data_IF_762734866839
#
_entry.id   IF_762734866839
#
_cell.length_a   1.000
_cell.length_b   1.000
_cell.length_c   1.000
_cell.angle_alpha   90.00
_cell.angle_beta   90.00
_cell.angle_gamma   90.00
#
_symmetry.space_group_name_H-M   'P 1'
#
loop_
_entity.id
_entity.type
_entity.pdbx_description
1 polymer ?
#
# COMPACT_ATOMS: atom_id res chain seq x y z
N UNK A 1 57.94 -14.00 15.07
CA UNK A 1 56.61 -14.02 14.43
C UNK A 1 55.72 -12.57 15.21
N UNK A 2 56.46 -11.37 14.48
CA UNK A 2 55.69 -10.39 15.05
C UNK A 2 54.79 -9.65 14.54
N UNK A 3 54.05 -9.22 15.45
CA UNK A 3 52.55 -8.84 14.75
C UNK A 3 52.33 -7.24 14.82
N UNK A 4 52.51 -6.46 13.85
CA UNK A 4 52.82 -4.86 13.95
C UNK A 4 50.90 -4.79 14.07
N UNK A 5 50.88 -3.87 15.44
CA UNK A 5 49.95 -3.28 16.07
C UNK A 5 49.71 -2.06 15.30
N UNK A 6 48.80 -1.99 13.82
CA UNK A 6 48.22 -0.75 13.40
C UNK A 6 47.38 -0.16 14.42
N UNK A 7 47.95 0.80 14.48
CA UNK A 7 47.03 2.02 15.74
C UNK A 7 45.62 2.78 14.90
N UNK A 8 44.72 2.36 14.75
CA UNK A 8 43.75 3.64 14.34
C UNK A 8 43.46 5.07 14.88
N UNK A 9 44.16 5.87 13.48
CA UNK A 9 44.40 7.05 14.53
C UNK A 9 42.68 8.10 14.33
N UNK A 10 42.17 7.63 15.30
CA UNK A 10 40.58 8.95 15.88
C UNK A 10 40.92 9.99 15.35
N UNK A 11 40.20 10.45 14.30
CA UNK A 11 40.27 11.64 13.81
C UNK A 11 39.30 12.58 14.51
N UNK A 12 39.56 13.23 15.32
CA UNK A 12 38.60 14.03 16.47
C UNK A 12 38.35 15.21 15.69
N UNK A 13 36.87 15.28 15.55
CA UNK A 13 36.08 16.00 14.82
C UNK A 13 36.34 17.55 15.64
N UNK A 14 36.70 18.34 14.94
CA UNK A 14 36.24 20.02 15.84
C UNK A 14 35.03 20.42 15.60
N UNK A 15 34.62 21.29 16.39
CA UNK A 15 33.68 22.34 16.47
C UNK A 15 33.41 23.15 15.25
N UNK A 16 35.10 23.35 14.61
CA UNK A 16 35.23 24.14 13.58
C UNK A 16 34.95 23.61 12.33
N UNK A 17 35.54 22.52 12.57
CA UNK A 17 35.07 21.37 11.23
C UNK A 17 33.73 21.00 11.03
N UNK A 18 32.85 20.98 11.76
CA UNK A 18 31.34 21.14 11.87
C UNK A 18 30.80 22.54 11.35
N UNK A 19 31.50 23.65 11.53
CA UNK A 19 30.92 24.76 11.24
C UNK A 19 31.45 24.76 9.74
N UNK A 20 32.33 24.35 9.07
CA UNK A 20 32.68 24.31 8.18
C UNK A 20 31.74 23.70 6.93
N UNK A 21 31.44 22.60 7.84
CA UNK A 21 30.44 21.64 6.45
C UNK A 21 29.58 22.08 6.62
N UNK A 22 28.99 22.57 8.11
CA UNK A 22 27.09 23.45 7.96
C UNK A 22 27.20 24.50 6.46
N UNK A 23 28.56 25.47 6.85
CA UNK A 23 28.77 26.53 5.81
C UNK A 23 28.86 26.14 4.54
N UNK A 24 29.07 24.65 4.01
CA UNK A 24 29.60 24.07 2.51
C UNK A 24 27.83 23.64 2.29
N UNK A 25 27.85 22.87 3.00
CA UNK A 25 25.76 22.56 2.83
C UNK A 25 25.07 23.80 2.29
N UNK A 26 24.80 24.46 3.22
CA UNK A 26 23.86 25.98 2.80
C UNK A 26 24.75 26.35 1.40
N UNK A 27 25.78 26.46 1.10
CA UNK A 27 26.02 27.08 -0.39
C UNK A 27 25.84 26.04 -1.50
N UNK A 28 26.10 24.60 -0.97
CA UNK A 28 25.38 23.77 -2.28
C UNK A 28 24.02 24.07 -2.10
N UNK A 29 22.97 23.99 -0.82
CA UNK A 29 21.75 23.89 -0.68
C UNK A 29 21.41 25.60 -1.87
N UNK A 30 22.16 26.54 -1.68
CA UNK A 30 22.16 27.59 -2.83
C UNK A 30 22.14 27.32 -4.53
N UNK A 31 23.30 27.36 -4.40
CA UNK A 31 23.77 26.78 -6.02
C UNK A 31 22.49 25.65 -6.63
N UNK A 32 21.53 25.09 -5.71
CA UNK A 32 20.48 24.02 -6.48
C UNK A 32 19.46 24.89 -6.71
N UNK A 33 19.75 25.86 -5.94
CA UNK A 33 18.16 26.73 -5.67
C UNK A 33 18.39 27.82 -7.05
N UNK A 34 19.27 28.04 -7.49
CA UNK A 34 19.83 29.24 -8.60
C UNK A 34 19.40 28.68 -9.35
N UNK A 35 20.14 27.06 -9.86
CA UNK A 35 19.62 26.44 -10.74
C UNK A 35 18.52 26.30 -11.45
N UNK A 36 17.69 25.33 -10.33
CA UNK A 36 16.47 25.50 -10.21
C UNK A 36 15.34 26.65 -10.81
N UNK A 37 16.29 28.27 -10.28
CA UNK A 37 15.38 29.56 -11.18
C UNK A 37 16.00 29.23 -12.40
N UNK A 38 17.10 29.20 -13.00
CA UNK A 38 17.13 29.35 -14.24
C UNK A 38 16.96 28.23 -15.10
N UNK A 39 16.40 27.32 -14.77
CA UNK A 39 15.99 26.08 -15.84
C UNK A 39 14.55 26.96 -16.08
N UNK A 40 13.87 27.28 -14.90
CA UNK A 40 11.82 27.63 -15.49
C UNK A 40 12.17 29.07 -16.59
N UNK A 41 12.89 29.71 -16.63
CA UNK A 41 12.78 30.75 -17.85
C UNK A 41 12.97 30.00 -19.13
N UNK A 42 13.19 29.13 -19.44
CA UNK A 42 13.27 28.43 -21.00
C UNK A 42 11.84 27.17 -21.38
N UNK A 43 10.75 27.99 -20.70
CA UNK A 43 9.35 27.45 -21.85
C UNK A 43 9.45 27.60 -22.79
N UNK A 44 9.52 27.31 -23.92
CA UNK A 44 9.02 27.95 -25.37
C UNK A 44 7.90 27.90 -25.64
N UNK A 45 7.17 29.17 -25.34
CA UNK A 45 5.62 29.67 -25.83
C UNK A 45 5.51 28.31 -27.22
N UNK A 46 4.51 27.51 -26.76
CA UNK A 46 4.09 26.72 -28.18
C UNK A 46 2.70 27.61 -28.67
N UNK A 47 2.90 28.36 -29.29
CA UNK A 47 1.85 29.00 -29.90
C UNK A 47 0.27 27.81 -30.00
N UNK A 48 -0.05 28.01 -29.37
CA UNK A 48 -1.52 27.16 -29.71
C UNK A 48 -2.31 27.76 -30.69
N UNK A 49 -2.79 27.17 -31.85
CA UNK A 49 -3.37 27.59 -33.24
C UNK A 49 -4.49 26.85 -32.42
N UNK A 50 -5.75 27.78 -33.29
CA UNK A 50 -7.12 27.57 -32.42
C UNK A 50 -7.71 26.43 -33.72
N UNK A 51 -7.73 25.03 -32.89
CA UNK A 51 -8.22 23.99 -33.80
C UNK A 51 -9.82 24.38 -34.20
N UNK A 52 -10.22 23.74 -35.76
CA UNK A 52 -11.22 24.25 -36.23
C UNK A 52 -12.64 23.58 -35.76
N UNK A 53 -13.58 23.85 -35.28
CA UNK A 53 -15.07 23.25 -34.91
C UNK A 53 -15.15 22.51 -35.48
N UNK A 54 -15.77 21.06 -35.36
CA UNK A 54 -16.19 20.11 -35.58
C UNK A 54 -17.24 20.06 -35.32
N UNK A 55 -18.60 20.60 -36.54
CA UNK A 55 -19.89 20.32 -36.49
C UNK A 55 -20.23 18.94 -36.50
N UNK A 56 -20.99 19.26 -35.10
CA UNK A 56 -21.70 17.89 -34.83
C UNK A 56 -23.26 18.14 -35.55
N UNK A 57 -22.92 16.72 -36.71
CA UNK A 57 -25.01 16.95 -37.43
C UNK A 57 -25.75 16.31 -36.56
N UNK A 58 -26.80 16.75 -36.24
CA UNK A 58 -28.11 15.98 -35.56
C UNK A 58 -28.75 15.38 -36.53
N UNK A 59 -28.78 13.76 -36.22
CA UNK A 59 -29.27 12.93 -36.71
C UNK A 59 -31.19 13.05 -36.18
N UNK A 60 -31.66 13.03 -37.34
CA UNK A 60 -33.90 13.26 -36.87
C UNK A 60 -33.72 11.76 -36.92
N UNK A 61 -34.73 11.84 -35.89
CA UNK A 61 -35.85 11.00 -35.33
C UNK A 61 -36.39 10.37 -35.99
N UNK A 62 -36.47 9.44 -36.40
CA UNK A 62 -37.78 8.25 -36.85
C UNK A 62 -38.52 7.32 -36.28
N UNK A 63 -39.66 7.70 -36.07
CA UNK A 63 -41.04 7.35 -35.22
C UNK A 63 -41.83 6.69 -36.36
N UNK A 64 -41.80 5.62 -36.20
CA UNK A 64 -43.40 5.16 -37.05
C UNK A 64 -43.47 3.15 -36.84
N UNK A 65 -44.06 2.64 -36.05
CA UNK A 65 -45.54 2.18 -35.83
C UNK A 65 -45.23 0.92 -36.72
N UNK A 66 -46.11 0.30 -36.23
CA UNK A 66 -47.18 -1.35 -36.64
C UNK A 66 -45.96 -2.22 -36.79
N UNK A 67 -46.76 -3.49 -35.62
CA UNK A 67 -47.07 -4.83 -36.17
C UNK A 67 -46.32 -5.67 -36.78
N UNK A 68 -46.03 -6.85 -36.85
CA UNK A 68 -45.79 -8.00 -37.55
C UNK A 68 -45.57 -8.96 -36.45
N UNK A 69 -47.19 -10.28 -36.51
CA UNK A 69 -47.13 -10.96 -36.20
C UNK A 69 -46.01 -12.49 -35.77
N UNK A 70 -46.06 -13.57 -34.77
CA UNK A 70 -45.55 -14.74 -34.88
C UNK A 70 -44.62 -15.13 -36.37
N UNK A 71 -43.68 -15.96 -35.58
CA UNK A 71 -43.57 -16.79 -36.42
C UNK A 71 -42.15 -17.73 -35.17
N UNK A 72 -42.88 -18.55 -34.38
CA UNK A 72 -42.52 -19.35 -33.85
C UNK A 72 -41.38 -20.23 -34.80
N UNK A 73 -39.86 -20.24 -34.56
CA UNK A 73 -39.25 -21.18 -35.28
C UNK A 73 -38.51 -22.25 -33.50
N UNK A 74 -38.94 -23.24 -33.70
CA UNK A 74 -38.90 -24.54 -33.33
C UNK A 74 -37.05 -24.97 -33.60
N UNK A 75 -36.47 -24.84 -32.68
CA UNK A 75 -35.05 -25.47 -32.61
C UNK A 75 -35.04 -26.89 -31.64
N UNK A 76 -35.29 -27.55 -32.33
CA UNK A 76 -34.79 -29.01 -31.51
C UNK A 76 -33.91 -29.07 -30.63
N UNK A 77 -34.11 -29.65 -29.60
CA UNK A 77 -33.17 -30.41 -28.49
C UNK A 77 -32.35 -31.01 -29.11
N UNK A 78 -30.88 -31.23 -29.29
CA UNK A 78 -30.21 -31.93 -28.98
C UNK A 78 -29.45 -32.70 -27.50
N UNK A 79 -30.57 -32.88 -27.62
CA UNK A 79 -29.79 -34.09 -25.80
C UNK A 79 -29.15 -34.89 -26.12
N UNK A 80 -27.93 -34.52 -25.83
CA UNK A 80 -26.62 -35.60 -25.65
C UNK A 80 -26.90 -35.80 -24.74
N UNK A 81 -26.92 -37.38 -24.83
CA UNK A 81 -27.19 -37.77 -23.56
C UNK A 81 -25.77 -38.51 -23.28
N UNK A 82 -25.10 -37.72 -21.95
CA UNK A 82 -23.56 -38.48 -21.72
C UNK A 82 -24.20 -39.53 -20.96
N UNK A 83 -23.32 -40.80 -20.82
CA UNK A 83 -23.27 -41.74 -20.51
C UNK A 83 -22.21 -41.66 -19.04
N UNK A 84 -22.69 -41.60 -17.77
CA UNK A 84 -21.98 -41.67 -16.58
C UNK A 84 -21.40 -43.15 -16.61
N UNK A 85 -20.01 -43.34 -17.00
CA UNK A 85 -19.32 -44.09 -16.32
C UNK A 85 -18.79 -44.18 -15.07
N UNK A 86 -19.31 -45.44 -14.17
CA UNK A 86 -18.80 -45.39 -12.54
C UNK A 86 -17.55 -45.41 -11.75
N UNK A 87 -16.59 -45.10 -11.30
CA UNK A 87 -15.78 -45.18 -10.77
C UNK A 87 -14.09 -45.01 -11.48
N UNK A 88 -13.50 -45.04 -10.39
CA UNK A 88 -13.40 -45.44 -8.97
C UNK A 88 -12.84 -44.34 -8.02
N UNK A 89 -13.21 -44.52 -7.10
CA UNK A 89 -12.72 -44.71 -5.36
C UNK A 89 -11.28 -43.45 -4.99
N UNK A 90 -11.73 -42.53 -3.86
CA UNK A 90 -10.93 -41.73 -3.07
C UNK A 90 -9.53 -42.24 -3.08
N UNK A 91 -8.47 -41.69 -3.92
CA UNK A 91 -7.04 -41.53 -3.53
C UNK A 91 -6.54 -39.85 -2.73
N UNK A 92 -5.72 -40.74 -2.16
CA UNK A 92 -5.56 -39.51 -1.11
C UNK A 92 -4.69 -38.33 -1.98
N UNK A 93 -4.96 -37.22 -2.30
CA UNK A 93 -3.49 -36.05 -3.01
C UNK A 93 -2.69 -35.88 -2.12
N UNK A 94 -1.55 -36.21 -1.93
CA UNK A 94 -0.48 -36.16 -1.17
C UNK A 94 0.44 -34.43 -1.94
N UNK A 95 -0.23 -33.56 -1.42
CA UNK A 95 0.96 -32.32 -1.88
C UNK A 95 1.80 -32.42 -1.29
N UNK A 96 2.96 -33.16 -2.09
CA UNK A 96 3.90 -33.15 -2.05
C UNK A 96 4.73 -32.01 -3.24
N UNK A 97 5.03 -30.54 -3.19
CA UNK A 97 5.67 -29.57 -3.38
C UNK A 97 5.71 -28.54 -3.14
N UNK A 98 6.17 -28.18 -2.06
CA UNK A 98 5.90 -26.71 -1.88
C UNK A 98 7.62 -26.75 -1.21
N UNK A 99 8.15 -25.51 -2.28
CA UNK A 99 9.24 -25.11 -2.16
C UNK A 99 9.42 -24.77 -0.88
N UNK A 100 10.77 -25.70 -0.54
CA UNK A 100 11.79 -25.77 0.34
C UNK A 100 11.97 -23.72 0.85
N UNK A 101 12.00 -23.44 2.22
CA UNK A 101 13.04 -22.72 2.84
C UNK A 101 13.12 -21.35 2.40
N UNK A 102 12.56 -20.28 2.77
CA UNK A 102 12.62 -18.57 3.08
C UNK A 102 13.81 -19.31 4.60
N UNK A 103 15.21 -19.41 4.50
CA UNK A 103 16.25 -19.08 5.65
C UNK A 103 16.11 -18.02 5.92
N UNK A 104 15.14 -17.42 6.99
CA UNK A 104 15.52 -16.08 7.68
C UNK A 104 16.91 -16.68 8.95
N UNK A 105 17.80 -15.92 7.79
CA UNK A 105 19.12 -16.44 9.31
C UNK A 105 18.71 -15.10 10.28
N UNK A 106 18.89 -15.60 11.52
CA UNK A 106 18.66 -14.96 12.56
C UNK A 106 19.69 -14.41 13.09
N UNK A 107 20.88 -14.18 12.54
CA UNK A 107 22.22 -13.31 13.32
C UNK A 107 22.02 -11.85 12.87
N UNK A 108 21.19 -10.76 12.40
CA UNK A 108 21.38 -9.78 12.05
C UNK A 108 20.80 -8.28 13.58
N UNK A 109 21.02 -9.36 14.53
CA UNK A 109 20.94 -8.51 15.76
C UNK A 109 22.16 -7.83 16.16
N UNK A 110 23.24 -8.10 15.42
CA UNK A 110 24.52 -7.98 16.37
C UNK A 110 25.79 -7.09 15.90
N UNK A 111 25.58 -6.02 14.62
CA UNK A 111 26.85 -5.88 14.21
C UNK A 111 26.03 -4.19 14.01
N UNK A 112 25.73 -3.27 14.71
CA UNK A 112 25.54 -1.70 14.84
C UNK A 112 27.08 -1.65 15.23
N UNK A 113 27.77 -1.02 13.98
CA UNK A 113 29.41 -0.76 14.50
C UNK A 113 29.41 0.71 15.50
N UNK A 114 27.93 1.56 15.94
CA UNK A 114 27.95 2.54 16.79
C UNK A 114 27.25 1.95 18.05
N UNK A 115 27.08 0.76 18.42
CA UNK A 115 26.80 0.43 19.43
C UNK A 115 27.76 0.85 20.92
N UNK A 116 27.67 1.62 21.31
CA UNK A 116 28.57 2.44 22.55
C UNK A 116 27.52 2.18 24.19
N UNK A 117 28.31 0.83 24.89
CA UNK A 117 28.08 0.48 25.81
C UNK A 117 27.72 1.65 27.26
N UNK A 118 26.62 1.34 27.97
CA UNK A 118 26.43 2.53 28.59
C UNK A 118 27.28 3.06 29.70
N UNK A 119 28.76 1.94 29.73
CA UNK A 119 29.73 2.12 30.79
C UNK A 119 30.16 2.68 30.25
N UNK A 120 30.53 3.38 29.12
CA UNK A 120 31.66 4.67 28.42
C UNK A 120 30.86 6.04 28.37
N UNK A 121 29.74 5.98 28.59
CA UNK A 121 29.28 7.24 28.45
C UNK A 121 29.02 8.02 30.05
N UNK A 122 29.45 8.00 30.79
CA UNK A 122 29.39 8.13 32.66
C UNK A 122 31.15 7.97 32.75
N UNK A 123 31.72 9.21 31.82
CA UNK A 123 32.91 10.06 32.28
C UNK A 123 32.44 10.92 32.95
N UNK A 124 30.85 11.05 33.11
CA UNK A 124 30.95 12.53 34.25
C UNK A 124 31.61 12.66 35.50
N UNK A 125 33.25 13.24 35.93
CA UNK A 125 33.03 13.74 36.57
C UNK A 125 32.49 14.16 38.01
N UNK A 126 32.19 13.70 39.20
CA UNK A 126 31.64 14.29 39.75
C UNK A 126 31.82 15.77 40.19
N UNK A 127 30.68 16.80 39.89
CA UNK A 127 30.91 18.42 40.33
C UNK A 127 31.48 18.62 41.35
N UNK A 128 32.70 18.54 41.76
CA UNK A 128 33.26 19.00 42.89
C UNK A 128 32.55 20.67 42.97
N UNK A 129 32.10 20.48 44.06
CA UNK A 129 31.40 21.54 44.44
C UNK A 129 32.06 23.08 44.99
N UNK A 130 33.01 23.74 44.95
CA UNK A 130 33.81 24.93 45.27
C UNK A 130 33.18 25.20 46.55
N UNK A 131 33.75 24.70 47.83
CA UNK A 131 33.45 25.77 49.31
C UNK A 131 33.96 27.05 48.94
N UNK A 132 33.99 28.02 49.16
CA UNK A 132 34.19 29.29 49.93
C UNK A 132 32.92 30.24 49.60
N UNK A 133 32.79 30.64 50.53
CA UNK A 133 32.32 32.21 50.96
C UNK A 133 31.79 32.91 49.93
N UNK A 134 30.78 33.41 49.41
CA UNK A 134 30.41 34.35 49.31
C UNK A 134 29.11 34.99 50.13
N UNK A 135 29.30 35.84 51.28
CA UNK A 135 27.83 36.42 51.59
C UNK A 135 27.38 37.47 51.11
N UNK A 136 25.95 37.22 50.57
CA UNK A 136 25.04 37.98 50.72
C UNK A 136 23.75 37.68 51.20
N UNK A 137 23.55 38.50 52.06
CA UNK A 137 21.89 38.81 52.81
C UNK A 137 20.90 38.87 51.55
N UNK A 138 19.93 38.45 51.74
CA UNK A 138 18.31 38.33 51.12
C UNK A 138 18.33 37.29 50.33
N UNK A 139 18.46 36.51 50.62
CA UNK A 139 17.83 35.01 50.09
C UNK A 139 16.31 34.63 50.50
N UNK A 140 15.51 35.78 50.15
CA UNK A 140 13.91 34.87 50.21
C UNK A 140 13.40 33.71 50.70
N UNK A 141 13.64 32.80 51.73
CA UNK A 141 13.37 31.97 52.38
C UNK A 141 12.09 31.31 51.37
N UNK A 142 12.46 29.98 50.36
CA UNK A 142 11.27 29.46 50.17
C UNK A 142 10.77 28.56 51.03
N UNK A 143 9.38 28.95 51.37
CA UNK A 143 8.74 28.19 52.13
C UNK A 143 8.95 26.67 51.64
N UNK A 144 10.05 25.98 52.01
CA UNK A 144 9.89 24.12 51.79
C UNK A 144 8.43 23.82 51.84
N UNK A 145 7.59 23.72 50.94
CA UNK A 145 6.23 23.18 50.95
C UNK A 145 6.27 21.86 51.17
N UNK A 146 6.27 21.89 52.69
CA UNK A 146 6.54 20.16 52.94
C UNK A 146 5.12 18.85 52.01
N UNK A 147 5.17 18.70 50.41
CA UNK A 147 4.58 17.60 50.25
C UNK A 147 5.19 16.74 50.34
N UNK A 148 4.03 15.91 51.22
CA UNK A 148 4.26 14.96 51.80
C UNK A 148 4.55 13.42 50.71
N UNK A 149 5.50 12.82 51.14
CA UNK A 149 5.84 12.03 50.20
C UNK A 149 5.52 10.55 50.02
N UNK A 150 3.89 10.94 50.07
CA UNK A 150 3.10 9.38 49.66
C UNK A 150 2.47 9.65 48.21
N UNK A 151 1.94 11.19 48.40
CA UNK A 151 1.48 11.23 46.75
C UNK A 151 2.87 11.48 45.69
N UNK A 152 3.62 12.00 45.60
CA UNK A 152 4.96 11.74 45.19
C UNK A 152 5.36 10.12 44.74
N UNK A 153 4.85 9.48 45.05
CA UNK A 153 5.38 7.99 44.93
C UNK A 153 3.80 7.03 44.14
N UNK A 154 3.15 7.69 44.16
CA UNK A 154 1.68 7.51 43.17
C UNK A 154 2.11 7.78 42.22
N UNK A 155 2.41 9.06 41.27
CA UNK A 155 2.47 9.92 39.99
C UNK A 155 3.87 9.46 39.76
N UNK A 156 4.29 8.21 40.04
CA UNK A 156 5.57 8.08 39.39
C UNK A 156 5.52 6.73 38.91
N UNK A 157 4.30 6.11 38.42
CA UNK A 157 3.94 4.70 37.51
C UNK A 157 4.70 4.92 36.49
N UNK A 158 5.59 3.91 35.73
CA UNK A 158 6.67 4.39 34.57
C UNK A 158 4.97 4.02 33.40
N UNK A 159 4.94 4.68 32.87
CA UNK A 159 3.92 4.51 31.52
C UNK A 159 4.39 3.37 30.95
N UNK A 160 3.28 2.59 30.82
CA UNK A 160 3.58 0.91 29.97
C UNK A 160 3.80 1.32 28.51
N UNK A 161 4.39 0.31 27.94
CA UNK A 161 5.14 0.17 26.63
C UNK A 161 4.13 0.76 25.55
N UNK A 162 3.58 1.63 24.82
CA UNK A 162 2.88 2.03 24.08
C UNK A 162 2.24 0.91 23.24
N UNK A 163 1.01 0.38 23.05
CA UNK A 163 0.92 -0.61 22.04
C UNK A 163 0.69 -0.09 20.22
N UNK A 164 1.90 -0.55 19.80
CA UNK A 164 1.89 -0.34 18.58
C UNK A 164 0.27 -0.42 17.59
N UNK A 165 -0.47 -1.45 18.33
CA UNK A 165 -1.61 -1.27 17.17
C UNK A 165 -2.54 0.09 17.46
N UNK A 166 -2.50 0.72 18.73
CA UNK A 166 -3.08 1.81 19.02
C UNK A 166 -2.30 2.88 18.10
N UNK A 167 -1.17 2.73 17.52
CA UNK A 167 -0.69 4.13 16.35
C UNK A 167 -1.88 4.10 15.44
N UNK A 168 -2.09 5.49 14.97
CA UNK A 168 -2.89 5.69 13.46
C UNK A 168 -2.33 5.19 12.49
N UNK A 169 -1.10 5.10 12.14
CA UNK A 169 -0.75 4.40 10.90
C UNK A 169 -0.78 2.84 11.21
N UNK A 170 -0.95 2.38 12.14
CA UNK A 170 -1.34 0.79 12.41
C UNK A 170 -2.97 0.71 11.91
N UNK A 171 -4.02 1.57 12.67
CA UNK A 171 -5.39 1.43 12.50
C UNK A 171 -6.01 2.23 11.11
N UNK A 172 -4.93 3.15 10.48
CA UNK A 172 -5.48 3.15 9.19
C UNK A 172 -5.08 1.84 8.06
N UNK A 173 -4.04 1.42 8.49
CA UNK A 173 -3.26 0.34 7.67
C UNK A 173 -4.59 -0.84 7.84
N UNK A 174 -4.69 -1.46 9.44
CA UNK A 174 -6.47 -2.17 9.22
C UNK A 174 -7.47 -1.96 8.66
N UNK A 175 -7.79 -0.44 8.51
CA UNK A 175 -8.74 -0.28 7.87
C UNK A 175 -8.95 -0.31 6.76
N UNK A 176 -7.77 0.04 6.15
CA UNK A 176 -7.28 0.19 4.45
C UNK A 176 -7.39 -1.55 4.16
N UNK A 177 -7.48 -2.50 4.67
CA UNK A 177 -7.18 -3.68 4.93
C UNK A 177 -8.66 -4.12 4.69
N UNK A 178 -9.25 -3.95 5.94
CA UNK A 178 -10.77 -4.27 6.19
C UNK A 178 -11.44 -3.62 4.86
N UNK A 179 -11.30 -2.48 4.12
CA UNK A 179 -12.20 -2.14 3.46
C UNK A 179 -12.90 -0.58 4.04
N UNK A 180 -12.54 -0.81 5.12
CA UNK A 180 -13.23 0.26 6.08
C UNK A 180 -12.77 2.37 5.30
N UNK A 181 -13.18 3.02 6.08
CA UNK A 181 -13.24 4.56 6.13
C UNK A 181 -11.42 4.43 6.43
N UNK A 182 -10.51 5.50 6.02
CA UNK A 182 -9.13 5.81 6.34
C UNK A 182 -8.85 7.10 6.27
N UNK A 183 -7.74 7.46 6.64
CA UNK A 183 -7.15 8.45 6.67
C UNK A 183 -6.11 8.27 6.11
N UNK A 184 -5.85 8.98 4.58
CA UNK A 184 -4.97 8.91 3.10
C UNK A 184 -4.04 10.10 3.21
N UNK A 185 -2.73 10.27 2.98
CA UNK A 185 -2.42 11.29 2.18
C UNK A 185 -2.25 12.01 0.49
N UNK A 186 -2.84 13.17 0.68
CA UNK A 186 -3.35 13.37 -1.17
C UNK A 186 -2.01 14.51 -0.80
N UNK A 187 -1.52 14.72 -2.05
CA UNK A 187 -0.48 15.51 -2.48
C UNK A 187 -0.88 16.76 -3.14
N UNK A 188 -1.43 18.21 -2.63
CA UNK A 188 -2.33 19.19 -3.71
C UNK A 188 -1.47 20.64 -3.13
N UNK A 189 -1.32 20.44 -4.23
CA UNK A 189 -0.69 21.67 -4.55
C UNK A 189 0.88 22.15 -3.96
N UNK A 190 2.05 20.81 -4.18
CA UNK A 190 2.93 20.63 -3.45
C UNK A 190 2.82 20.02 -1.93
N UNK A 191 2.10 21.01 -0.92
CA UNK A 191 1.31 20.18 0.19
C UNK A 191 0.38 18.90 0.58
N UNK A 192 1.67 18.04 1.39
CA UNK A 192 0.85 16.78 1.52
C UNK A 192 -0.52 17.09 2.61
N UNK A 193 -1.63 16.61 2.26
CA UNK A 193 -2.64 17.36 3.27
C UNK A 193 -3.64 15.83 3.59
N UNK A 194 -3.57 15.49 4.78
CA UNK A 194 -4.49 14.28 4.90
C UNK A 194 -6.09 14.18 4.64
N UNK A 195 -6.36 13.46 4.00
CA UNK A 195 -7.99 13.16 3.43
C UNK A 195 -8.41 11.52 3.56
N UNK A 196 -10.00 12.00 4.04
CA UNK A 196 -10.85 10.85 4.09
C UNK A 196 -10.89 10.18 3.19
N UNK A 197 -10.66 8.75 3.40
CA UNK A 197 -10.89 7.91 1.89
C UNK A 197 -11.92 7.22 2.38
N UNK A 198 -13.65 7.10 1.74
CA UNK A 198 -14.98 6.40 2.30
C UNK A 198 -14.30 4.89 2.54
N UNK A 199 -15.20 4.46 2.91
CA UNK A 199 -15.63 2.89 3.17
C UNK A 199 -15.61 2.18 1.18
N UNK A 200 -15.27 1.04 1.38
CA UNK A 200 -15.25 0.64 -0.23
C UNK A 200 -16.85 0.38 -0.11
N UNK A 201 -17.16 0.05 -1.26
CA UNK A 201 -18.65 -0.13 -1.97
C UNK A 201 -18.69 -1.08 -2.62
N UNK A 202 -19.82 -1.85 -2.83
CA UNK A 202 -20.13 -2.71 -3.89
C UNK A 202 -20.95 -1.86 -5.08
N UNK A 203 -20.40 -1.76 -6.18
CA UNK A 203 -20.90 -1.47 -7.55
C UNK A 203 -22.61 -1.93 -7.63
N UNK A 204 -22.92 -1.28 -8.75
CA UNK A 204 -24.30 -2.09 -8.78
C UNK A 204 -24.31 -2.78 -10.35
N UNK A 205 -24.91 -4.32 -9.75
CA UNK A 205 -25.11 -4.87 -10.98
C UNK A 205 -24.94 -4.42 -12.76
N UNK A 206 -24.11 -5.58 -13.18
CA UNK A 206 -24.03 -5.29 -14.68
C UNK A 206 -25.14 -5.18 -15.58
N UNK A 207 -25.36 -4.28 -16.23
CA UNK A 207 -26.69 -4.49 -16.94
C UNK A 207 -26.37 -3.92 -18.52
N UNK A 208 -25.43 -4.30 -19.01
CA UNK A 208 -24.74 -3.80 -20.53
C UNK A 208 -25.22 -4.95 -21.13
N UNK A 209 -25.84 -4.33 -22.26
CA UNK A 209 -26.52 -5.70 -23.01
C UNK A 209 -25.80 -6.69 -24.06
N UNK A 210 -24.29 -6.40 -23.95
CA UNK A 210 -23.23 -7.69 -23.82
C UNK A 210 -23.32 -8.52 -23.15
N UNK A 211 -23.09 -8.30 -21.59
CA UNK A 211 -23.38 -9.34 -20.62
C UNK A 211 -24.91 -10.14 -20.49
N UNK A 212 -25.90 -9.38 -20.78
CA UNK A 212 -27.20 -10.00 -20.85
C UNK A 212 -27.83 -10.68 -21.78
N UNK A 213 -26.80 -10.87 -23.56
CA UNK A 213 -26.64 -11.22 -23.78
C UNK A 213 -25.58 -12.83 -24.29
N UNK A 214 -24.77 -12.96 -23.80
CA UNK A 214 -23.96 -13.18 -23.70
C UNK A 214 -24.19 -14.87 -22.90
N UNK A 215 -24.36 -15.95 -22.95
CA UNK A 215 -23.78 -17.40 -22.04
C UNK A 215 -22.95 -17.50 -22.12
N UNK A 216 -21.83 -16.82 -21.93
CA UNK A 216 -20.40 -16.98 -21.19
C UNK A 216 -20.23 -16.19 -20.24
N UNK A 217 -20.81 -15.45 -20.00
CA UNK A 217 -20.79 -14.24 -18.88
C UNK A 217 -21.77 -14.53 -18.24
N UNK A 218 -21.11 -14.94 -16.90
CA UNK A 218 -22.17 -14.94 -15.24
C UNK A 218 -23.08 -13.56 -15.52
N UNK A 219 -22.73 -12.89 -15.45
CA UNK A 219 -23.00 -11.29 -14.46
C UNK A 219 -24.78 -11.32 -14.67
N UNK A 220 -25.47 -11.84 -15.64
CA UNK A 220 -26.90 -11.94 -15.59
C UNK A 220 -27.31 -12.70 -14.70
N UNK A 221 -26.74 -13.77 -14.17
CA UNK A 221 -27.05 -14.48 -12.98
C UNK A 221 -26.70 -14.50 -11.66
N UNK A 222 -25.43 -13.58 -11.57
CA UNK A 222 -24.99 -13.09 -10.36
C UNK A 222 -26.47 -12.37 -9.81
N UNK A 223 -26.72 -12.66 -8.54
CA UNK A 223 -27.69 -12.10 -7.28
C UNK A 223 -26.53 -10.69 -6.86
N UNK A 224 -27.24 -9.86 -6.46
CA UNK A 224 -27.41 -8.63 -5.42
C UNK A 224 -26.92 -8.81 -4.07
N UNK A 225 -27.51 -10.57 -3.60
CA UNK A 225 -26.91 -11.16 -2.26
C UNK A 225 -25.39 -12.00 -2.49
N UNK A 226 -25.32 -12.45 -3.38
CA UNK A 226 -24.18 -13.37 -3.56
C UNK A 226 -22.75 -12.41 -4.03
N UNK A 227 -23.11 -11.03 -4.51
CA UNK A 227 -22.52 -10.29 -4.67
C UNK A 227 -21.70 -9.66 -3.56
N UNK A 228 -22.68 -9.11 -2.69
CA UNK A 228 -22.60 -8.84 -1.72
C UNK A 228 -21.41 -9.95 -0.10
N UNK A 229 -22.55 -10.91 -0.21
CA UNK A 229 -21.61 -12.53 0.00
C UNK A 229 -20.34 -11.92 -0.29
N UNK A 230 -19.98 -12.20 -1.41
CA UNK A 230 -18.32 -12.15 -2.25
C UNK A 230 -17.54 -11.28 -1.73
N UNK A 231 -18.21 -9.66 -1.58
CA UNK A 231 -17.50 -8.64 -1.16
C UNK A 231 -17.13 -8.76 0.12
N UNK A 232 -18.37 -9.02 1.57
CA UNK A 232 -17.82 -9.05 2.50
C UNK A 232 -16.60 -10.17 2.67
N UNK A 233 -16.74 -11.03 2.21
CA UNK A 233 -15.94 -12.32 2.65
C UNK A 233 -14.50 -11.90 1.83
N UNK A 234 -14.60 -11.29 1.06
CA UNK A 234 -13.10 -10.62 -0.03
C UNK A 234 -12.68 -10.03 1.23
N UNK A 235 -13.03 -8.78 2.14
CA UNK A 235 -12.66 -7.98 2.39
C UNK A 235 -12.19 -7.97 3.97
N UNK A 236 -12.81 -9.42 4.31
CA UNK A 236 -12.83 -10.06 5.39
C UNK A 236 -11.53 -10.89 5.52
N UNK A 237 -10.43 -10.87 4.38
CA UNK A 237 -9.54 -11.89 4.81
C UNK A 237 -8.45 -10.73 4.32
N UNK A 238 -6.93 -11.69 5.11
CA UNK A 238 -5.96 -10.71 4.99
C UNK A 238 -5.27 -10.61 3.72
N UNK A 239 -3.87 -9.57 3.64
CA UNK A 239 -3.72 -9.61 2.38
C UNK A 239 -2.83 -10.46 1.72
N UNK A 240 -2.54 -11.24 2.41
CA UNK A 240 -1.73 -12.55 1.91
C UNK A 240 -3.00 -13.78 0.98
N UNK A 241 -4.19 -13.86 1.58
CA UNK A 241 -5.05 -14.64 1.38
C UNK A 241 -5.80 -13.52 0.07
N UNK A 242 -6.04 -12.30 0.22
CA UNK A 242 -6.48 -11.37 -0.98
C UNK A 242 -5.92 -11.37 -2.36
N UNK A 243 -4.20 -11.66 -1.86
CA UNK A 243 -3.74 -12.23 -3.12
C UNK A 243 -3.58 -13.45 -3.84
N UNK A 244 -3.60 -14.36 -3.06
CA UNK A 244 -3.98 -15.78 -3.60
C UNK A 244 -5.05 -15.86 -4.01
N UNK A 245 -6.46 -15.03 -3.59
CA UNK A 245 -7.88 -15.12 -4.02
C UNK A 245 -7.81 -14.83 -5.65
N UNK A 246 -6.90 -13.24 -5.48
CA UNK A 246 -7.29 -12.23 -6.88
C UNK A 246 -6.04 -13.19 -7.75
N UNK A 247 -5.11 -14.21 -7.85
CA UNK A 247 -4.43 -14.97 -8.43
C UNK A 247 -5.46 -16.02 -9.19
N UNK A 248 -6.11 -16.72 -8.14
CA UNK A 248 -6.80 -17.87 -8.02
C UNK A 248 -8.25 -17.58 -9.16
N UNK A 249 -8.63 -16.32 -9.15
CA UNK A 249 -9.00 -15.96 -10.22
C UNK A 249 -9.28 -15.09 -11.48
N UNK A 250 -7.51 -15.32 -12.24
CA UNK A 250 -7.33 -15.19 -13.13
C UNK A 250 -6.55 -15.64 -13.96
N UNK A 251 -7.51 -16.38 -15.10
CA UNK A 251 -6.30 -17.39 -15.74
C UNK A 251 -5.85 -16.57 -17.14
N UNK A 252 -4.44 -17.19 -17.36
CA UNK A 252 -3.45 -16.30 -18.49
C UNK A 252 -3.78 -17.43 -19.42
N UNK A 253 -3.93 -16.87 -20.86
CA UNK A 253 -4.12 -17.73 -21.79
C UNK A 253 -3.29 -16.97 -23.20
N UNK A 254 -1.69 -17.88 -23.28
CA UNK A 254 -1.31 -17.32 -24.60
C UNK A 254 -2.44 -16.84 -25.47
N UNK A 255 -1.42 -15.70 -26.65
CA UNK A 255 -2.30 -15.82 -27.53
C UNK A 255 -1.94 -16.94 -28.65
N UNK A 256 -2.84 -17.40 -29.11
CA UNK A 256 -2.43 -18.47 -30.20
C UNK A 256 -2.33 -18.47 -31.99
N UNK A 257 -2.27 -17.21 -31.91
CA UNK A 257 -1.96 -17.04 -33.24
C UNK A 257 -1.60 -15.51 -34.05
N UNK A 258 -0.32 -15.10 -34.45
CA UNK A 258 0.01 -13.36 -34.43
C UNK A 258 -0.57 -13.31 -36.21
N UNK A 259 -0.90 -12.13 -36.02
CA UNK A 259 -1.26 -12.03 -37.66
C UNK A 259 0.46 -12.06 -38.83
N UNK A 260 0.61 -13.12 -39.50
CA UNK A 260 1.99 -12.73 -40.33
C UNK A 260 2.84 -11.45 -40.47
N UNK A 261 3.96 -11.03 -39.76
CA UNK A 261 4.39 -9.67 -40.17
C UNK A 261 4.21 -8.90 -38.88
N UNK A 262 3.57 -9.02 -37.98
CA UNK A 262 3.58 -7.93 -36.65
C UNK A 262 3.30 -8.48 -35.34
N UNK A 263 4.64 -8.86 -34.59
CA UNK A 263 4.60 -8.57 -33.27
C UNK A 263 3.86 -7.95 -32.47
N UNK A 264 2.33 -9.16 -31.80
CA UNK A 264 1.61 -8.54 -31.11
C UNK A 264 2.82 -8.11 -30.06
N UNK A 265 2.32 -7.25 -29.15
CA UNK A 265 2.93 -6.30 -28.05
C UNK A 265 2.43 -7.35 -26.83
N UNK A 266 1.06 -8.04 -26.99
CA UNK A 266 0.57 -8.87 -25.97
C UNK A 266 1.12 -10.02 -26.12
N UNK A 267 1.54 -10.87 -24.80
CA UNK A 267 1.61 -12.24 -25.23
C UNK A 267 0.83 -12.83 -24.92
N UNK A 268 -0.24 -12.45 -23.77
CA UNK A 268 -1.30 -13.28 -23.33
C UNK A 268 -2.80 -12.49 -23.13
N UNK A 269 -3.68 -13.58 -22.95
CA UNK A 269 -4.99 -12.94 -22.76
C UNK A 269 -5.64 -13.42 -21.25
N UNK A 270 -6.08 -12.49 -20.49
CA UNK A 270 -6.21 -12.94 -19.24
C UNK A 270 -8.00 -12.86 -19.36
N UNK A 271 -8.51 -13.92 -18.67
CA UNK A 271 -9.58 -14.15 -18.40
C UNK A 271 -10.16 -14.25 -16.84
N UNK A 272 -11.06 -13.80 -16.50
CA UNK A 272 -11.26 -13.13 -14.90
C UNK A 272 -12.71 -13.60 -14.43
N UNK A 273 -12.73 -14.51 -13.38
CA UNK A 273 -13.94 -15.41 -12.93
C UNK A 273 -14.10 -14.69 -11.34
N UNK A 274 -15.42 -15.45 -11.06
CA UNK A 274 -15.50 -15.23 -9.52
C UNK A 274 -15.83 -16.85 -9.34
N UNK A 275 -15.60 -17.08 -7.99
CA UNK A 275 -16.19 -17.90 -7.36
C UNK A 275 -17.38 -18.45 -7.00
N UNK A 276 -18.35 -19.37 -7.60
CA UNK A 276 -19.79 -19.29 -6.80
C UNK A 276 -20.34 -20.61 -6.81
N UNK A 277 -20.73 -21.21 -5.60
CA UNK A 277 -20.98 -22.39 -5.38
C UNK A 277 -19.99 -23.59 -5.60
N UNK A 278 -18.82 -22.87 -5.46
CA UNK A 278 -17.50 -23.98 -5.87
C UNK A 278 -17.36 -23.89 -7.34
N UNK A 279 -18.01 -23.41 -8.10
CA UNK A 279 -17.56 -23.27 -9.71
C UNK A 279 -16.78 -21.67 -9.65
N UNK A 280 -16.16 -22.03 -11.31
CA UNK A 280 -15.40 -20.93 -11.69
C UNK A 280 -16.28 -19.82 -12.42
N UNK A 281 -17.08 -19.13 -12.36
CA UNK A 281 -18.04 -18.14 -13.70
C UNK A 281 -17.17 -17.19 -13.71
N UNK A 282 -17.58 -16.72 -14.99
CA UNK A 282 -16.69 -15.88 -15.81
C UNK A 282 -17.51 -14.53 -15.73
N UNK A 283 -16.35 -13.11 -15.32
CA UNK A 283 -17.19 -12.24 -15.49
C UNK A 283 -16.88 -10.95 -15.93
#
# INVERSE_FOLDING_TARGET
MEQENESADVSVVTLRDLAKRRAELVRKKQLILDKLNNTNLHIPQILTEPSPARQLSCFPNASTSENVHDSIAYCETLTTVFELSPGPSASSIMISNIPEALDFSSDDVNNDRDYVPLSEITNLQPIATPSESVSNENVEWYVEREIEPEVAKESRTRKSKADRSSWAVSINKKNRMLGKEYIGLKKIDNVIQKQKRPKRAIGTKCNSAFCNKSKVMFCSQLTEDLQKSIFEDFWSKSWQEKKIFGISMIDKVPVQRGKKGHNSRRSNTKFYYLQVNGRKERV
#
